data_IF_041629140254
#
_entry.id   IF_041629140254
#
_cell.length_a   1.000
_cell.length_b   1.000
_cell.length_c   1.000
_cell.angle_alpha   90.00
_cell.angle_beta   90.00
_cell.angle_gamma   90.00
#
_symmetry.space_group_name_H-M   'P 1'
#
loop_
_entity.id
_entity.type
_entity.pdbx_description
1 polymer ?
#
# COMPACT_ATOMS: atom_id res chain seq x y z
N UNK A 1 -8.86 -27.28 0.66
CA UNK A 1 -7.79 -27.99 -1.03
C UNK A 1 -9.45 -27.53 -2.00
N UNK A 2 -10.54 -27.68 -1.38
CA UNK A 2 -11.10 -27.25 -3.11
C UNK A 2 -11.61 -26.17 -3.06
N UNK A 3 -11.47 -25.54 -2.51
CA UNK A 3 -11.44 -23.40 -2.97
C UNK A 3 -10.26 -23.17 -3.52
N UNK A 4 -8.59 -24.09 -3.34
CA UNK A 4 -7.89 -23.45 -4.56
C UNK A 4 -7.94 -24.25 -6.02
N UNK A 5 -8.60 -25.66 -5.72
CA UNK A 5 -8.65 -26.32 -7.07
C UNK A 5 -9.66 -25.31 -7.92
N UNK A 6 -10.95 -24.99 -7.31
CA UNK A 6 -11.68 -23.88 -8.50
C UNK A 6 -10.56 -22.64 -8.90
N UNK A 7 -10.19 -22.16 -7.72
CA UNK A 7 -9.44 -21.11 -8.58
C UNK A 7 -7.99 -21.18 -9.65
N UNK A 8 -7.76 -22.71 -9.78
CA UNK A 8 -6.85 -23.13 -10.57
C UNK A 8 -7.24 -23.20 -11.66
N UNK A 9 -8.55 -23.77 -11.74
CA UNK A 9 -9.29 -24.15 -12.91
C UNK A 9 -9.76 -22.67 -13.69
N UNK A 10 -9.97 -21.72 -13.00
CA UNK A 10 -9.57 -20.18 -13.14
C UNK A 10 -8.67 -19.64 -13.69
N UNK A 11 -7.62 -20.21 -13.82
CA UNK A 11 -6.32 -19.61 -14.03
C UNK A 11 -6.26 -19.43 -15.66
N UNK A 12 -5.89 -18.32 -15.88
CA UNK A 12 -5.79 -17.63 -17.35
C UNK A 12 -4.67 -16.45 -16.68
N UNK A 13 -4.82 -15.38 -18.35
CA UNK A 13 -3.91 -14.49 -18.76
C UNK A 13 -3.96 -13.65 -17.68
N UNK A 14 -5.00 -13.37 -16.93
CA UNK A 14 -5.81 -12.26 -15.94
C UNK A 14 -4.91 -12.60 -14.49
N UNK A 15 -4.23 -13.72 -14.04
CA UNK A 15 -3.80 -14.14 -13.11
C UNK A 15 -2.44 -14.97 -13.45
N UNK A 16 -1.56 -14.54 -12.14
CA UNK A 16 -0.11 -15.01 -11.59
C UNK A 16 -0.15 -16.27 -10.89
N UNK A 17 0.48 -17.17 -11.39
CA UNK A 17 0.88 -18.51 -9.97
C UNK A 17 2.16 -18.29 -9.38
N UNK A 18 2.49 -18.17 -8.51
CA UNK A 18 4.24 -17.83 -7.52
C UNK A 18 4.18 -18.97 -6.78
N UNK A 19 5.47 -19.57 -6.71
CA UNK A 19 6.27 -20.51 -5.62
C UNK A 19 7.09 -19.96 -4.73
N UNK A 20 6.43 -19.77 -3.04
CA UNK A 20 7.59 -18.81 -2.76
C UNK A 20 8.05 -20.46 -1.51
N UNK A 21 9.50 -20.79 -0.96
CA UNK A 21 9.92 -21.39 -0.32
C UNK A 21 10.50 -20.31 1.07
N UNK A 22 9.71 -21.25 1.87
CA UNK A 22 10.52 -20.77 3.13
C UNK A 22 11.13 -21.84 3.84
N UNK A 23 12.66 -21.34 3.97
CA UNK A 23 13.12 -22.36 5.05
C UNK A 23 13.22 -22.42 6.60
N UNK A 24 12.27 -22.78 7.40
CA UNK A 24 12.13 -22.46 8.68
C UNK A 24 13.35 -23.19 9.44
N UNK A 25 14.49 -22.34 9.32
CA UNK A 25 15.83 -22.29 10.13
C UNK A 25 15.30 -20.88 11.10
N UNK A 26 14.73 -21.67 12.52
CA UNK A 26 15.16 -21.00 13.80
C UNK A 26 16.36 -20.75 14.23
N UNK A 27 17.54 -19.74 14.46
CA UNK A 27 18.64 -19.57 14.74
C UNK A 27 19.04 -20.36 15.88
N UNK A 28 19.27 -21.18 16.15
CA UNK A 28 19.86 -22.31 17.10
C UNK A 28 19.86 -23.57 17.52
N UNK A 29 18.88 -24.58 16.25
CA UNK A 29 18.27 -25.68 16.14
C UNK A 29 19.41 -26.71 15.33
N UNK A 30 19.82 -27.87 15.34
CA UNK A 30 20.92 -28.36 14.81
C UNK A 30 20.29 -28.50 12.98
N UNK A 31 21.55 -28.68 12.53
CA UNK A 31 21.32 -29.19 11.18
C UNK A 31 20.52 -30.41 10.62
N UNK A 32 20.12 -30.93 10.68
CA UNK A 32 19.59 -32.53 10.66
C UNK A 32 17.99 -32.22 10.46
N UNK A 33 17.29 -31.51 10.44
CA UNK A 33 15.55 -31.41 9.35
C UNK A 33 14.90 -30.00 9.05
N UNK A 34 15.86 -29.47 8.63
CA UNK A 34 15.30 -28.07 7.64
C UNK A 34 13.79 -28.48 7.07
N UNK A 35 12.46 -28.38 7.49
CA UNK A 35 11.09 -28.14 7.29
C UNK A 35 11.40 -27.07 6.48
N UNK A 36 11.56 -27.42 4.93
CA UNK A 36 10.89 -26.72 3.96
C UNK A 36 9.31 -26.47 3.72
N UNK A 37 9.05 -25.03 4.05
CA UNK A 37 7.68 -24.53 3.78
C UNK A 37 7.53 -24.09 2.74
N UNK A 38 6.47 -24.78 1.49
CA UNK A 38 6.60 -24.48 0.12
C UNK A 38 4.92 -24.01 0.42
N UNK A 39 5.01 -22.55 -0.22
CA UNK A 39 3.75 -22.19 -0.55
C UNK A 39 3.40 -21.80 -2.17
N UNK A 40 2.14 -22.34 -2.74
CA UNK A 40 1.84 -21.52 -4.36
C UNK A 40 0.73 -21.01 -3.68
N UNK A 41 0.83 -20.06 -4.69
CA UNK A 41 -0.37 -18.77 -4.54
C UNK A 41 -0.70 -18.42 -6.12
N UNK A 42 -2.30 -18.15 -6.03
CA UNK A 42 -3.02 -17.92 -7.26
C UNK A 42 -3.46 -16.78 -7.32
N UNK A 43 -3.09 -15.32 -8.26
CA UNK A 43 -2.96 -13.80 -7.54
C UNK A 43 -3.70 -13.42 -8.95
N UNK A 44 -5.05 -12.83 -8.65
CA UNK A 44 -5.57 -12.12 -9.61
C UNK A 44 -4.73 -10.56 -10.13
N UNK A 45 -4.32 -10.38 -11.56
CA UNK A 45 -3.72 -9.20 -11.69
C UNK A 45 -4.35 -8.21 -12.49
N UNK A 46 -5.49 -8.63 -12.97
CA UNK A 46 -6.65 -8.10 -13.90
C UNK A 46 -8.00 -8.73 -13.61
N UNK A 47 -8.74 -7.93 -12.44
CA UNK A 47 -9.67 -8.34 -12.09
C UNK A 47 -11.61 -7.97 -13.07
N UNK A 48 -10.76 -7.77 -13.98
CA UNK A 48 -12.04 -7.23 -14.87
C UNK A 48 -12.75 -8.77 -15.65
N UNK A 49 -12.36 -9.63 -15.46
CA UNK A 49 -13.02 -10.84 -16.17
C UNK A 49 -13.99 -11.17 -15.08
N UNK A 50 -13.72 -11.09 -14.10
CA UNK A 50 -14.52 -11.26 -13.01
C UNK A 50 -15.53 -10.48 -12.29
N UNK A 51 -15.35 -9.19 -12.71
CA UNK A 51 -16.08 -8.25 -12.81
C UNK A 51 -17.04 -7.58 -13.93
N UNK A 52 -16.26 -7.74 -15.03
CA UNK A 52 -17.26 -7.30 -15.96
C UNK A 52 -18.94 -7.97 -16.12
N UNK A 53 -19.12 -9.65 -16.13
CA UNK A 53 -20.08 -10.05 -15.97
C UNK A 53 -21.31 -9.73 -14.63
N UNK A 54 -20.25 -8.74 -13.71
CA UNK A 54 -21.45 -8.52 -12.66
C UNK A 54 -21.70 -7.19 -13.19
N UNK A 55 -21.44 -5.98 -13.45
CA UNK A 55 -21.57 -5.12 -13.78
C UNK A 55 -22.15 -4.91 -15.77
N UNK A 56 -22.48 -5.99 -16.02
CA UNK A 56 -23.41 -6.54 -17.40
C UNK A 56 -24.45 -6.35 -16.59
N UNK A 57 -24.95 -7.53 -15.61
CA UNK A 57 -25.69 -8.17 -15.08
C UNK A 57 -26.82 -7.33 -14.65
N UNK A 58 -25.83 -5.70 -14.21
CA UNK A 58 -27.09 -4.98 -12.95
C UNK A 58 -27.64 -4.04 -14.12
N UNK A 59 -28.45 -3.18 -13.80
CA UNK A 59 -28.95 -1.98 -14.81
C UNK A 59 -28.64 -0.83 -14.63
N UNK A 60 -27.43 -0.71 -13.71
CA UNK A 60 -26.80 0.33 -13.11
C UNK A 60 -25.89 0.23 -12.41
N UNK A 61 -24.80 0.87 -12.26
CA UNK A 61 -23.73 0.85 -11.35
C UNK A 61 -22.71 2.35 -11.66
N UNK A 62 -22.89 2.71 -10.57
CA UNK A 62 -21.97 4.48 -10.47
C UNK A 62 -21.03 3.89 -9.64
N UNK A 63 -19.59 4.26 -10.06
CA UNK A 63 -18.11 4.43 -9.53
C UNK A 63 -17.73 5.89 -8.94
N UNK A 64 -17.61 5.63 -7.71
CA UNK A 64 -17.27 6.97 -6.91
C UNK A 64 -15.51 7.31 -6.50
N UNK A 65 -14.76 8.33 -6.64
CA UNK A 65 -13.44 7.85 -6.01
C UNK A 65 -13.14 9.73 -5.97
N UNK A 66 -12.10 9.76 -5.55
CA UNK A 66 -11.33 11.24 -5.20
C UNK A 66 -9.87 11.00 -5.95
N UNK A 67 -9.31 9.73 -6.31
CA UNK A 67 -8.12 9.47 -6.63
C UNK A 67 -7.87 8.60 -7.87
N UNK A 68 -9.26 8.22 -8.34
CA UNK A 68 -9.30 7.30 -9.48
C UNK A 68 -8.85 8.07 -10.97
N UNK A 69 -7.04 8.22 -11.02
CA UNK A 69 -6.99 8.81 -11.79
C UNK A 69 -5.81 7.91 -12.91
N UNK A 70 -5.35 7.67 -14.53
CA UNK A 70 -6.60 8.15 -15.14
C UNK A 70 -7.63 7.27 -15.35
N UNK A 71 -8.62 7.84 -15.84
CA UNK A 71 -10.15 6.70 -15.72
C UNK A 71 -9.97 6.00 -16.99
N UNK A 72 -9.53 5.59 -17.98
CA UNK A 72 -9.14 5.17 -18.43
C UNK A 72 -8.79 3.47 -18.27
N UNK A 73 -7.78 3.97 -17.53
CA UNK A 73 -7.08 3.20 -17.16
C UNK A 73 -7.57 2.08 -16.09
N UNK A 74 -8.32 2.53 -15.20
CA UNK A 74 -9.24 1.89 -14.14
C UNK A 74 -10.62 1.13 -14.83
N UNK A 75 -11.04 2.11 -15.50
CA UNK A 75 -11.68 1.29 -17.12
C UNK A 75 -11.50 -0.14 -17.79
N UNK A 76 -10.23 -0.17 -18.22
CA UNK A 76 -9.97 -1.15 -18.67
C UNK A 76 -9.57 -2.47 -17.44
N UNK A 77 -9.29 -2.07 -16.55
CA UNK A 77 -8.98 -2.77 -14.90
C UNK A 77 -9.98 -3.76 -14.56
N UNK A 78 -10.83 -2.49 -15.03
CA UNK A 78 -12.52 -3.37 -13.87
C UNK A 78 -13.48 -3.78 -14.68
N UNK A 79 -12.83 -3.68 -16.47
CA UNK A 79 -13.88 -3.96 -17.10
C UNK A 79 -15.04 -4.04 -17.79
N UNK A 80 -15.22 -2.16 -17.33
CA UNK A 80 -16.40 -1.57 -17.74
C UNK A 80 -16.43 -1.73 -19.33
N UNK A 81 -17.85 -1.84 -19.43
CA UNK A 81 -18.41 -1.58 -20.82
C UNK A 81 -18.66 -0.34 -21.46
N UNK A 82 -18.51 -0.75 -23.05
CA UNK A 82 -18.16 0.48 -23.66
C UNK A 82 -19.03 1.71 -23.28
N UNK A 83 -20.30 1.80 -22.50
CA UNK A 83 -21.58 2.69 -22.86
C UNK A 83 -21.22 3.43 -21.57
N UNK A 84 -19.83 3.79 -20.70
CA UNK A 84 -19.77 4.19 -19.74
C UNK A 84 -19.23 5.52 -19.69
N UNK A 85 -19.59 6.32 -18.74
CA UNK A 85 -19.78 7.73 -18.55
C UNK A 85 -18.56 8.03 -17.61
N UNK A 86 -17.98 9.46 -17.88
CA UNK A 86 -17.07 9.97 -16.54
C UNK A 86 -17.61 11.51 -16.53
N UNK A 87 -17.13 11.53 -15.06
CA UNK A 87 -17.68 12.84 -14.53
C UNK A 87 -16.47 13.10 -13.55
N UNK A 88 -15.38 14.07 -13.75
CA UNK A 88 -14.54 14.94 -13.21
C UNK A 88 -15.16 16.06 -12.25
N UNK A 89 -15.01 16.16 -10.87
CA UNK A 89 -15.83 16.83 -10.04
C UNK A 89 -14.50 18.16 -9.77
N UNK A 90 -14.67 19.50 -9.66
CA UNK A 90 -13.55 19.78 -8.68
C UNK A 90 -13.34 19.67 -7.23
N UNK A 91 -12.28 20.18 -6.74
CA UNK A 91 -12.65 20.47 -5.21
C UNK A 91 -13.23 21.40 -4.46
N UNK A 92 -14.16 21.61 -3.47
CA UNK A 92 -14.52 22.70 -3.07
C UNK A 92 -13.73 23.45 -1.87
N UNK A 93 -12.49 22.70 -1.87
CA UNK A 93 -11.46 23.54 -1.06
C UNK A 93 -10.62 24.82 -1.72
N UNK A 94 -10.61 25.54 -0.74
CA UNK A 94 -9.43 26.71 -1.76
C UNK A 94 -8.41 26.13 -1.36
N UNK A 95 -7.44 27.04 -2.32
CA UNK A 95 -5.71 26.28 -2.35
C UNK A 95 -5.21 27.14 -0.70
N UNK A 96 -5.54 28.15 -0.24
CA UNK A 96 -5.20 28.14 0.43
C UNK A 96 -5.13 27.62 1.76
N UNK A 97 -6.35 26.47 1.80
CA UNK A 97 -6.35 25.45 2.64
C UNK A 97 -5.16 24.09 2.99
N UNK A 98 -4.48 24.26 1.88
CA UNK A 98 -3.02 23.50 1.62
C UNK A 98 -2.27 23.76 1.36
N UNK A 99 -0.74 23.89 1.99
CA UNK A 99 0.30 24.12 1.50
C UNK A 99 1.03 22.45 1.50
N UNK A 100 1.78 22.37 0.12
CA UNK A 100 2.48 21.13 -0.30
C UNK A 100 4.40 22.04 -0.13
N UNK A 101 5.04 21.14 0.68
CA UNK A 101 6.30 20.93 0.83
C UNK A 101 6.86 19.70 0.54
N UNK A 102 7.58 19.94 -0.45
CA UNK A 102 8.58 18.37 -1.46
C UNK A 102 10.05 19.28 -0.42
N UNK A 103 10.56 17.93 0.27
CA UNK A 103 11.88 17.90 0.53
C UNK A 103 12.62 16.77 -0.52
N UNK A 104 12.83 17.86 -1.93
CA UNK A 104 13.84 17.01 -3.18
C UNK A 104 15.15 16.42 -2.34
N UNK A 105 15.67 16.83 -1.73
CA UNK A 105 17.23 16.61 -0.85
C UNK A 105 16.91 15.37 -0.29
N UNK A 106 15.77 14.63 -0.04
CA UNK A 106 15.88 13.58 0.88
C UNK A 106 15.37 11.97 0.25
N UNK A 107 15.72 11.43 -0.17
CA UNK A 107 15.63 10.31 -0.71
C UNK A 107 14.79 9.32 0.15
N UNK A 108 13.67 8.54 -0.20
CA UNK A 108 12.66 7.68 0.48
C UNK A 108 13.13 6.22 0.27
N UNK A 109 13.85 6.21 -1.40
CA UNK A 109 14.18 4.78 -1.90
C UNK A 109 14.91 4.34 -0.28
N UNK A 110 14.28 2.77 -1.22
CA UNK A 110 14.74 1.69 -0.14
C UNK A 110 16.31 1.56 0.42
N UNK A 111 17.10 1.90 -0.84
CA UNK A 111 18.59 1.59 -0.87
C UNK A 111 19.06 2.84 0.32
N UNK A 112 18.40 4.50 -0.32
CA UNK A 112 19.31 5.26 0.46
C UNK A 112 18.33 5.45 1.89
N UNK A 113 17.60 4.88 2.53
CA UNK A 113 16.70 4.70 3.84
C UNK A 113 17.54 4.82 4.84
N UNK A 114 18.40 4.26 5.37
CA UNK A 114 19.25 4.07 6.13
C UNK A 114 20.11 5.25 6.32
N UNK A 115 20.40 5.91 5.38
CA UNK A 115 21.25 7.12 5.47
C UNK A 115 20.41 8.49 5.44
N UNK A 116 19.17 8.10 4.68
CA UNK A 116 18.05 9.83 4.88
C UNK A 116 17.54 9.44 6.20
N UNK A 117 17.42 8.49 7.02
CA UNK A 117 16.74 8.26 8.39
C UNK A 117 16.45 9.90 8.96
N UNK A 118 18.11 10.41 9.13
CA UNK A 118 18.17 11.33 10.34
C UNK A 118 17.79 12.75 10.09
N UNK A 119 17.73 12.81 8.57
CA UNK A 119 17.30 13.90 7.31
C UNK A 119 15.84 13.82 7.68
N UNK A 120 15.52 12.79 7.41
CA UNK A 120 13.51 12.53 7.35
C UNK A 120 13.23 13.01 9.42
N UNK A 121 13.84 12.37 9.88
CA UNK A 121 13.31 13.27 11.75
C UNK A 121 13.50 14.28 11.59
N UNK A 122 14.96 14.95 11.71
CA UNK A 122 15.13 16.06 11.89
C UNK A 122 14.02 17.46 11.18
N UNK A 123 13.62 17.22 9.93
CA UNK A 123 12.45 17.53 8.92
C UNK A 123 11.48 17.33 9.23
N UNK A 124 11.21 16.68 10.04
CA UNK A 124 9.62 16.35 10.57
C UNK A 124 9.71 16.85 12.05
N UNK A 125 10.31 16.89 12.80
CA UNK A 125 11.06 17.57 14.20
C UNK A 125 10.91 18.92 14.12
N UNK A 126 11.76 19.83 13.32
CA UNK A 126 11.67 21.39 12.88
C UNK A 126 10.02 21.65 12.09
N UNK A 127 9.08 20.74 11.33
CA UNK A 127 8.26 21.43 11.24
C UNK A 127 6.80 21.25 11.95
N UNK A 128 7.38 20.53 13.15
CA UNK A 128 6.16 19.99 14.57
C UNK A 128 6.89 21.31 15.17
N UNK A 129 7.76 21.68 15.52
CA UNK A 129 8.44 22.65 16.48
C UNK A 129 7.98 24.15 15.61
N UNK A 130 7.31 24.31 14.23
CA UNK A 130 7.49 25.12 14.17
C UNK A 130 6.02 25.72 14.05
N UNK A 131 5.17 24.30 13.84
CA UNK A 131 3.50 24.21 13.84
C UNK A 131 3.26 23.07 14.63
N UNK A 132 3.24 23.35 16.30
CA UNK A 132 2.16 21.97 17.11
C UNK A 132 1.15 22.10 16.72
N UNK A 133 0.81 20.36 16.49
CA UNK A 133 -0.45 20.34 16.20
C UNK A 133 -0.57 18.59 15.62
N UNK A 134 -1.55 17.94 15.41
CA UNK A 134 -1.92 16.71 15.10
C UNK A 134 -1.30 16.57 13.55
N UNK A 135 -0.21 15.71 13.50
CA UNK A 135 0.66 15.43 12.47
C UNK A 135 -0.01 13.42 12.02
N UNK A 136 -0.07 13.09 11.12
CA UNK A 136 0.17 11.71 10.67
C UNK A 136 1.55 11.71 9.08
N UNK A 137 1.79 10.54 10.01
CA UNK A 137 2.89 10.35 9.29
C UNK A 137 2.73 8.58 8.06
N UNK A 138 3.15 8.71 7.17
CA UNK A 138 2.55 7.60 5.99
C UNK A 138 3.94 7.50 5.78
N UNK A 139 4.56 5.99 5.57
CA UNK A 139 5.80 5.19 5.19
C UNK A 139 5.97 4.11 4.35
N UNK A 140 6.38 3.83 3.39
CA UNK A 140 6.27 2.66 2.38
C UNK A 140 6.41 1.12 2.97
N UNK A 141 7.19 1.17 4.15
CA UNK A 141 7.26 -0.07 4.61
C UNK A 141 7.24 0.05 6.52
N UNK A 142 6.83 -0.48 7.20
CA UNK A 142 7.40 -0.58 8.80
C UNK A 142 8.67 -1.19 8.83
N UNK A 143 9.53 -0.34 8.99
CA UNK A 143 10.92 -0.32 8.47
C UNK A 143 11.02 0.63 10.31
N UNK A 144 11.22 -1.00 11.51
CA UNK A 144 11.63 -0.54 12.57
C UNK A 144 11.80 1.01 12.82
N UNK A 145 11.05 1.83 13.66
CA UNK A 145 11.40 2.75 14.61
C UNK A 145 12.33 2.19 15.72
N UNK A 146 12.97 1.07 16.24
CA UNK A 146 13.61 0.57 17.59
C UNK A 146 15.07 0.40 17.11
N UNK A 147 15.55 0.81 16.08
CA UNK A 147 16.68 0.44 16.16
C UNK A 147 17.99 1.69 15.67
N UNK A 148 17.80 2.65 16.49
CA UNK A 148 18.80 3.87 17.37
C UNK A 148 18.44 4.24 18.75
N UNK A 149 19.16 3.60 19.97
CA UNK A 149 18.95 4.35 21.03
C UNK A 149 19.10 5.76 21.18
N UNK A 150 18.94 6.93 20.44
CA UNK A 150 19.97 7.90 20.69
C UNK A 150 19.19 9.26 20.31
N UNK A 151 17.68 8.69 19.27
CA UNK A 151 16.88 10.07 19.24
C UNK A 151 16.33 10.32 20.44
N UNK A 152 17.04 11.52 20.93
CA UNK A 152 16.52 12.25 22.60
C UNK A 152 14.58 12.25 22.38
N UNK A 153 14.19 12.12 23.36
CA UNK A 153 12.48 11.82 23.42
C UNK A 153 11.97 13.78 23.30
N UNK A 154 12.86 14.44 23.22
CA UNK A 154 12.43 15.85 23.94
C UNK A 154 11.76 16.89 23.18
N UNK A 155 11.51 16.22 21.39
CA UNK A 155 10.93 17.73 21.06
C UNK A 155 9.98 17.04 19.62
N UNK A 156 9.24 15.45 19.89
CA UNK A 156 8.26 15.04 19.69
C UNK A 156 7.34 14.47 20.19
N UNK A 157 6.50 14.74 20.27
CA UNK A 157 5.35 13.42 21.17
C UNK A 157 4.93 12.10 20.38
N UNK A 158 5.30 11.13 21.14
CA UNK A 158 5.60 9.70 20.47
C UNK A 158 4.41 9.71 19.44
N UNK A 159 5.40 9.48 18.27
CA UNK A 159 4.57 8.70 16.73
C UNK A 159 3.96 7.61 17.03
N UNK A 160 2.89 7.27 17.53
CA UNK A 160 2.07 6.43 17.67
C UNK A 160 1.65 5.80 16.08
N UNK A 161 2.05 4.56 15.79
CA UNK A 161 1.89 3.91 14.55
C UNK A 161 0.40 3.18 15.14
N UNK A 162 -0.84 4.19 15.12
CA UNK A 162 -1.86 3.18 15.39
C UNK A 162 -2.96 2.49 14.21
N UNK A 163 -2.47 0.97 13.87
CA UNK A 163 -3.89 0.20 13.26
C UNK A 163 -5.12 0.29 14.22
N UNK A 164 -5.72 1.52 13.23
CA UNK A 164 -7.13 1.31 13.67
C UNK A 164 -7.39 -0.45 12.57
N UNK A 165 -8.08 -1.22 13.34
CA UNK A 165 -8.69 -2.15 12.89
C UNK A 165 -10.19 -1.53 13.23
N UNK A 166 -11.12 -1.62 12.21
CA UNK A 166 -12.43 -0.76 12.28
C UNK A 166 -13.39 -2.22 12.98
N UNK A 167 -13.92 -1.46 13.98
CA UNK A 167 -14.99 -2.55 14.25
C UNK A 167 -16.06 -3.02 13.23
#
# INVERSE_FOLDING_TARGET
>A
ALAFARLAEQLDAHSLCDLTLRNSNAPGFAKSQAKLHTTLAIRNIVPAPFLRPRLLAAHTATLFSATVQPAGFYADLLGLPENWAYLEVESPFEAAQLEIKVARQISTRYADRQRSLAALVAQIGAQFQARPGNYLAFSAATTTCSRRPSCSPASIPACRSGRRRGA
#
